data_IF_101686188433
#
_entry.id   IF_101686188433
#
_cell.length_a   1.000
_cell.length_b   1.000
_cell.length_c   1.000
_cell.angle_alpha   90.00
_cell.angle_beta   90.00
_cell.angle_gamma   90.00
#
_symmetry.space_group_name_H-M   'P 1'
#
loop_
_entity.id
_entity.type
_entity.pdbx_description
1 polymer ?
#
# COMPACT_ATOMS: atom_id res chain seq x y z
N UNK A 1 -4.70 -18.96 0.14
CA UNK A 1 -4.16 -17.99 -0.87
C UNK A 1 -3.31 -18.85 -2.03
N UNK A 2 -3.88 -18.90 -3.18
CA UNK A 2 -2.67 -19.71 -4.29
C UNK A 2 -1.70 -18.99 -4.22
N UNK A 3 -0.29 -20.25 -3.89
CA UNK A 3 0.72 -20.06 -4.58
C UNK A 3 1.26 -18.62 -5.85
N UNK A 4 1.09 -18.53 -6.62
CA UNK A 4 0.78 -17.52 -7.84
C UNK A 4 0.48 -16.02 -7.08
N UNK A 5 -0.38 -16.10 -6.50
CA UNK A 5 -1.39 -14.88 -5.74
C UNK A 5 -0.56 -14.23 -4.43
N UNK A 6 0.65 -15.48 -3.99
CA UNK A 6 1.10 -15.25 -2.79
C UNK A 6 2.18 -14.10 -3.16
N UNK A 7 2.92 -14.63 -4.40
CA UNK A 7 4.19 -13.35 -5.36
C UNK A 7 3.89 -12.47 -5.29
N UNK A 8 2.30 -12.11 -5.82
CA UNK A 8 1.75 -11.48 -5.86
C UNK A 8 1.33 -10.14 -5.10
N UNK A 9 0.97 -10.98 -3.81
CA UNK A 9 0.75 -9.76 -3.04
C UNK A 9 2.09 -9.58 -1.88
N UNK A 10 3.12 -10.42 -2.29
CA UNK A 10 4.25 -9.83 -1.65
C UNK A 10 5.00 -8.74 -2.61
N UNK A 11 5.01 -8.84 -3.50
CA UNK A 11 5.33 -7.27 -4.40
C UNK A 11 4.25 -6.40 -4.37
N UNK A 12 2.73 -6.85 -3.89
CA UNK A 12 1.99 -5.42 -3.72
C UNK A 12 2.56 -4.70 -2.43
N UNK A 13 2.95 -5.73 -1.88
CA UNK A 13 3.47 -5.03 -0.18
C UNK A 13 5.04 -4.48 -0.51
N UNK A 14 5.92 -4.85 -1.30
CA UNK A 14 6.89 -3.97 -1.47
C UNK A 14 6.82 -3.13 -2.00
N UNK A 15 5.91 -2.72 -3.36
CA UNK A 15 5.51 -1.12 -3.94
C UNK A 15 5.12 -0.64 -3.22
N UNK A 16 3.98 -0.78 -2.32
CA UNK A 16 3.30 0.05 -1.32
C UNK A 16 4.07 0.62 -0.24
N UNK A 17 4.93 -0.18 0.27
CA UNK A 17 6.54 0.08 1.43
C UNK A 17 7.06 1.26 0.73
N UNK A 18 7.51 0.94 -0.46
CA UNK A 18 8.47 1.72 -1.37
C UNK A 18 7.95 2.86 -1.64
N UNK A 19 6.59 3.15 -2.05
CA UNK A 19 6.19 4.42 -2.46
C UNK A 19 5.96 5.20 -1.55
N UNK A 20 5.66 4.65 0.07
CA UNK A 20 5.21 5.09 1.04
C UNK A 20 7.15 5.34 1.33
N UNK A 21 7.82 5.00 1.55
CA UNK A 21 9.18 5.26 1.96
C UNK A 21 10.09 6.51 0.99
N UNK A 22 9.67 6.64 -0.11
CA UNK A 22 10.49 7.15 -1.18
C UNK A 22 9.42 8.48 -1.72
N UNK A 23 8.03 7.86 -1.96
CA UNK A 23 7.10 9.34 -2.87
C UNK A 23 6.75 10.47 -1.26
N UNK A 24 6.46 9.80 -0.39
CA UNK A 24 6.09 10.73 0.88
C UNK A 24 7.24 12.08 1.02
N UNK A 25 8.33 11.32 1.42
CA UNK A 25 9.53 12.18 2.06
C UNK A 25 10.44 12.54 0.51
N UNK A 26 10.25 12.76 -0.27
CA UNK A 26 11.22 13.02 -1.03
C UNK A 26 12.48 14.22 -0.95
N UNK A 27 13.66 13.91 -0.79
CA UNK A 27 14.45 14.35 -0.35
C UNK A 27 15.19 14.34 1.05
N UNK A 28 14.51 13.52 1.75
CA UNK A 28 15.31 12.80 3.21
C UNK A 28 16.22 11.60 2.40
N UNK A 29 17.40 12.21 3.77
CA UNK A 29 18.72 11.20 3.14
C UNK A 29 18.79 10.02 4.04
N UNK A 30 17.43 9.56 4.32
CA UNK A 30 17.97 8.34 5.05
C UNK A 30 16.99 7.35 4.85
N UNK A 31 17.12 6.59 3.51
CA UNK A 31 16.06 5.53 3.54
C UNK A 31 15.69 4.61 3.87
N UNK A 32 16.91 4.14 4.58
CA UNK A 32 17.15 3.20 5.39
C UNK A 32 15.98 3.28 6.72
N UNK A 33 15.63 4.45 7.24
CA UNK A 33 15.31 4.33 8.09
C UNK A 33 13.70 4.81 7.51
N UNK A 34 13.14 4.95 6.63
CA UNK A 34 12.22 4.97 5.76
C UNK A 34 11.40 4.24 5.21
N UNK A 35 12.63 2.99 4.86
CA UNK A 35 11.86 1.63 4.73
C UNK A 35 11.55 1.42 5.71
N UNK A 36 12.13 1.54 6.91
CA UNK A 36 11.64 0.64 8.06
C UNK A 36 10.34 1.26 9.01
N UNK A 37 10.22 2.40 8.99
CA UNK A 37 8.84 3.17 9.50
C UNK A 37 8.01 2.83 8.20
N UNK A 38 8.25 2.79 7.32
CA UNK A 38 7.09 2.15 6.36
C UNK A 38 6.62 0.89 6.24
N UNK A 39 7.76 -0.18 6.65
CA UNK A 39 7.43 -1.26 6.78
C UNK A 39 6.46 -1.59 8.04
N UNK A 40 7.05 -1.05 9.08
CA UNK A 40 6.41 -0.71 10.56
C UNK A 40 5.24 -0.54 10.79
N UNK A 41 5.06 0.66 9.57
CA UNK A 41 3.56 1.19 9.44
C UNK A 41 2.29 0.27 8.83
N UNK A 42 2.96 -0.21 7.66
CA UNK A 42 2.53 -2.00 6.69
C UNK A 42 2.16 -2.92 7.27
N UNK A 43 2.96 -3.14 8.39
CA UNK A 43 2.36 -4.53 9.27
C UNK A 43 1.71 -4.16 10.27
N UNK A 44 2.07 -2.68 10.98
CA UNK A 44 0.56 -2.16 12.26
C UNK A 44 -0.44 -2.54 11.67
N UNK A 45 -0.67 -1.28 10.83
CA UNK A 45 -2.08 -1.09 9.82
C UNK A 45 -2.88 -2.81 8.83
N UNK A 46 -4.00 -2.27 9.03
CA UNK A 46 -4.60 -3.29 8.58
C UNK A 46 -4.19 -3.27 6.73
N UNK A 47 -3.57 -2.83 5.83
CA UNK A 47 -2.80 -2.48 4.98
C UNK A 47 -2.40 -4.35 4.23
N UNK A 48 -2.11 -5.00 4.97
CA UNK A 48 -1.70 -6.55 4.50
C UNK A 48 -3.05 -7.10 4.40
N UNK A 49 -4.54 -6.96 5.20
CA UNK A 49 -5.46 -7.85 5.16
C UNK A 49 -6.02 -7.21 3.88
N UNK A 50 -5.98 -5.65 3.93
CA UNK A 50 -7.05 -4.82 2.52
C UNK A 50 -6.33 -5.76 1.09
N UNK A 51 -4.82 -5.65 1.47
CA UNK A 51 -3.88 -5.87 0.01
C UNK A 51 -4.54 -7.58 -0.21
N UNK A 52 -4.85 -8.38 0.67
CA UNK A 52 -5.07 -10.18 0.46
C UNK A 52 -5.88 -9.93 -0.22
N UNK A 53 -7.43 -9.07 0.29
CA UNK A 53 -9.06 -9.27 0.38
C UNK A 53 -9.11 -8.42 -1.38
N UNK A 54 -8.51 -7.31 -1.65
CA UNK A 54 -8.37 -7.01 -3.45
C UNK A 54 -7.78 -7.64 -4.02
N UNK A 55 -6.91 -8.54 -3.94
CA UNK A 55 -6.22 -9.05 -5.26
C UNK A 55 -7.00 -10.57 -4.90
N UNK A 56 -7.30 -11.26 -3.59
CA UNK A 56 -8.99 -12.10 -4.37
C UNK A 56 -9.70 -11.90 -4.81
N UNK A 57 -10.38 -10.57 -4.94
CA UNK A 57 -11.07 -10.14 -5.62
C UNK A 57 -10.84 -9.69 -6.94
N UNK A 58 -10.01 -9.46 -7.35
CA UNK A 58 -9.49 -8.81 -8.57
C UNK A 58 -8.97 -10.01 -9.29
N UNK A 59 -8.59 -11.38 -8.61
CA UNK A 59 -7.89 -12.25 -9.58
C UNK A 59 -9.65 -13.84 -9.17
N UNK A 60 -10.90 -13.34 -8.51
CA UNK A 60 -11.44 -14.08 -8.04
C UNK A 60 -11.90 -15.29 -9.50
N UNK A 61 -12.13 -15.18 -10.82
CA UNK A 61 -12.39 -15.05 -12.22
C UNK A 61 -11.19 -15.60 -13.28
N UNK A 62 -10.05 -15.68 -12.72
CA UNK A 62 -8.89 -15.71 -13.35
C UNK A 62 -8.43 -16.75 -13.58
N UNK A 63 -8.52 -17.22 -14.91
CA UNK A 63 -8.13 -18.42 -15.08
C UNK A 63 -6.66 -18.99 -15.74
N UNK A 64 -6.14 -18.96 -14.06
CA UNK A 64 -4.39 -19.66 -14.22
C UNK A 64 -3.60 -18.13 -14.82
N UNK A 65 -4.42 -17.33 -15.95
CA UNK A 65 -3.40 -16.41 -16.40
C UNK A 65 -3.55 -15.35 -15.44
N UNK A 66 -2.31 -14.93 -15.10
CA UNK A 66 -2.23 -13.62 -14.03
C UNK A 66 -1.66 -12.37 -14.87
N UNK A 67 -1.38 -12.43 -15.85
CA UNK A 67 -0.46 -11.50 -16.58
C UNK A 67 -1.51 -11.29 -18.06
N UNK A 68 -2.69 -10.86 -17.40
CA UNK A 68 -4.16 -9.80 -17.91
C UNK A 68 -3.89 -8.39 -18.26
N UNK A 69 -4.44 -7.88 -19.02
CA UNK A 69 -4.40 -6.55 -19.26
C UNK A 69 -5.34 -6.21 -17.97
N UNK A 70 -6.62 -6.41 -18.03
CA UNK A 70 -7.59 -6.61 -16.79
C UNK A 70 -7.20 -6.61 -15.03
N UNK A 71 -5.88 -8.09 -15.24
CA UNK A 71 -5.42 -7.97 -13.89
C UNK A 71 -4.38 -7.37 -13.60
N UNK A 72 -3.94 -6.60 -14.54
CA UNK A 72 -2.54 -5.49 -14.47
C UNK A 72 -3.05 -4.28 -14.24
N UNK A 73 -4.40 -3.86 -14.72
CA UNK A 73 -5.14 -2.62 -14.31
C UNK A 73 -5.79 -2.33 -13.03
N UNK A 74 -6.54 -3.87 -12.17
CA UNK A 74 -6.71 -3.58 -11.27
C UNK A 74 -5.49 -3.66 -9.78
N UNK A 75 -4.68 -4.72 -10.26
CA UNK A 75 -3.22 -4.41 -9.11
C UNK A 75 -2.85 -2.86 -9.40
N UNK A 76 -2.73 -2.05 -10.21
CA UNK A 76 -2.57 -0.76 -10.46
C UNK A 76 -3.45 0.10 -9.22
N UNK A 77 -4.50 0.26 -10.08
CA UNK A 77 -5.78 0.42 -9.02
C UNK A 77 -5.53 0.29 -7.39
N UNK A 78 -5.48 -0.98 -7.11
CA UNK A 78 -5.21 -1.54 -6.17
C UNK A 78 -4.04 -0.69 -5.16
N UNK A 79 -2.84 -1.05 -5.98
CA UNK A 79 -1.50 0.25 -5.37
C UNK A 79 -1.87 1.28 -5.27
N UNK A 80 -2.52 1.94 -5.68
CA UNK A 80 -3.26 3.63 -5.98
C UNK A 80 -3.79 4.03 -5.00
N UNK A 81 -5.66 3.38 -4.80
CA UNK A 81 -6.15 3.22 -3.76
C UNK A 81 -5.75 3.34 -1.89
N UNK A 82 -4.26 2.33 -2.09
CA UNK A 82 -3.68 2.47 -0.76
C UNK A 82 -2.79 3.45 -0.57
N UNK A 83 -2.14 3.64 -1.24
CA UNK A 83 -1.24 5.40 -1.28
C UNK A 83 -2.22 6.21 -1.13
N UNK A 84 -3.13 6.94 -1.27
CA UNK A 84 -4.33 7.85 -1.11
C UNK A 84 -5.16 7.51 0.35
N UNK A 85 -5.39 6.32 0.32
CA UNK A 85 -6.11 5.97 1.81
C UNK A 85 -5.38 6.71 3.04
N UNK A 86 -3.95 6.87 3.02
CA UNK A 86 -3.66 7.56 3.98
C UNK A 86 -3.35 8.85 4.24
N UNK A 87 -4.14 9.71 3.41
CA UNK A 87 -3.66 11.43 3.05
C UNK A 87 -4.70 12.08 3.69
N UNK A 88 -5.74 11.66 5.24
CA UNK A 88 -5.84 12.22 6.03
C UNK A 88 -5.01 12.75 6.61
N UNK A 89 -4.40 14.27 6.92
CA UNK A 89 -3.39 14.85 7.40
C UNK A 89 -5.03 15.32 8.88
N UNK A 90 -4.66 14.35 10.30
CA UNK A 90 -5.35 14.95 11.18
C UNK A 90 -5.18 16.37 11.15
N UNK A 91 -5.88 16.82 10.85
CA UNK A 91 -6.16 18.28 11.46
C UNK A 91 -6.07 18.53 12.80
N UNK A 92 -4.71 18.58 12.84
CA UNK A 92 -4.73 19.45 14.88
C UNK A 92 -5.54 20.88 14.81
N UNK A 93 -6.54 21.01 15.05
CA UNK A 93 -6.93 21.81 15.44
C UNK A 93 -6.12 22.52 16.92
N UNK A 94 -4.88 23.17 16.71
CA UNK A 94 -4.76 24.19 17.67
C UNK A 94 -5.81 25.08 18.03
N UNK A 95 -6.72 24.81 19.67
CA UNK A 95 -7.39 25.64 20.41
C UNK A 95 -6.16 27.08 20.40
N UNK A 96 -6.01 28.02 20.58
CA UNK A 96 -5.10 29.07 21.05
C UNK A 96 -6.48 29.30 22.48
N UNK A 97 -6.14 28.91 23.30
CA UNK A 97 -6.80 29.88 24.61
C UNK A 97 -5.81 31.24 24.90
N UNK A 98 -6.72 32.23 24.51
CA UNK A 98 -5.89 33.57 25.74
C UNK A 98 -6.06 33.62 26.28
N UNK A 99 -5.07 33.99 27.00
CA UNK A 99 -5.35 34.70 28.55
C UNK A 99 -5.18 36.46 28.72
#
# INVERSE_FOLDING_TARGET
MPPPLQIISVGCAAVIIAAKAFWLHPGDLHPQLQITTASQHYFQSSTAEHVRVAILEAFKDASVHYDTPENVAALGELVLKNQMSTSCPSSVSYSSESE
#
